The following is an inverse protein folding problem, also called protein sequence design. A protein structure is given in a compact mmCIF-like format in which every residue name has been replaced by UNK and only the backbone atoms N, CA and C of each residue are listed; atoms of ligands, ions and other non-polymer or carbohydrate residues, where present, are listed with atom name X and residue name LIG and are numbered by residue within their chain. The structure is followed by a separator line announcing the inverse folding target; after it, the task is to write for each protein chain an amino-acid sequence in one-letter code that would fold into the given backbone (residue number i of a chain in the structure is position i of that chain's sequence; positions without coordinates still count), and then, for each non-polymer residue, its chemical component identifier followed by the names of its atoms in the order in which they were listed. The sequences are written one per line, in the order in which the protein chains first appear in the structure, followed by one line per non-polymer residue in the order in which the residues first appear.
data_IF_956968437582
#
_entry.id   IF_956968437582
#
_cell.length_a   1.000
_cell.length_b   1.000
_cell.length_c   1.000
_cell.angle_alpha   90.00
_cell.angle_beta   90.00
_cell.angle_gamma   90.00
#
_symmetry.space_group_name_H-M   'P 1'
#
loop_
_entity.id
_entity.type
_entity.pdbx_description
1 polymer ?
#
# COMPACT_ATOMS: atom_id res chain seq x y z
N UNK A 1 -5.60 1.53 -17.09
CA UNK A 1 -4.26 2.19 -15.97
C UNK A 1 -4.53 3.02 -15.21
N UNK A 2 -5.01 2.52 -13.65
CA UNK A 2 -5.05 3.91 -12.81
C UNK A 2 -3.95 4.68 -11.48
N UNK A 3 -3.55 3.41 -10.84
CA UNK A 3 -2.51 3.65 -10.40
C UNK A 3 -0.94 3.89 -11.34
N UNK A 4 0.02 4.81 -11.22
CA UNK A 4 0.84 4.65 -11.76
C UNK A 4 0.68 5.99 -13.63
N UNK A 5 -0.08 5.69 -13.82
CA UNK A 5 -0.75 6.54 -15.43
C UNK A 5 -1.31 7.76 -15.00
N UNK A 6 -3.25 7.63 -14.53
CA UNK A 6 -3.82 8.12 -13.90
C UNK A 6 -3.25 9.38 -12.65
N UNK A 7 -2.80 9.02 -12.10
CA UNK A 7 -2.07 9.31 -10.93
C UNK A 7 -0.48 9.21 -10.61
N UNK A 8 0.33 9.65 -11.35
CA UNK A 8 1.67 9.57 -10.93
C UNK A 8 2.34 10.53 -9.44
N UNK A 9 3.12 9.25 -9.44
CA UNK A 9 3.81 9.65 -7.91
C UNK A 9 4.41 10.81 -7.90
N UNK A 10 3.90 11.99 -6.86
CA UNK A 10 5.05 12.88 -6.27
C UNK A 10 6.79 13.11 -6.11
N UNK A 11 7.04 11.50 -5.29
CA UNK A 11 8.34 11.32 -5.22
C UNK A 11 8.64 9.57 -5.23
N UNK A 12 9.70 8.99 -5.87
CA UNK A 12 9.96 7.30 -5.79
C UNK A 12 9.98 7.43 -4.21
N UNK A 13 10.01 7.89 -3.38
CA UNK A 13 9.95 7.62 -2.24
C UNK A 13 8.80 6.83 -1.64
N UNK A 14 7.49 7.17 -2.35
CA UNK A 14 5.84 6.42 -2.39
C UNK A 14 5.65 5.72 -3.28
N UNK A 15 7.05 4.72 -4.19
CA UNK A 15 6.21 4.32 -4.90
C UNK A 15 5.75 2.78 -4.54
N UNK A 16 5.36 2.48 -3.28
CA UNK A 16 4.69 1.31 -2.76
C UNK A 16 2.80 1.89 -3.33
N UNK A 17 2.57 3.19 -3.43
CA UNK A 17 1.10 3.65 -3.33
C UNK A 17 0.73 3.08 -5.10
N UNK A 18 1.79 3.26 -5.97
CA UNK A 18 2.23 2.68 -7.42
C UNK A 18 2.02 1.00 -7.21
N UNK A 19 2.88 0.29 -6.44
CA UNK A 19 3.19 -1.10 -6.86
C UNK A 19 2.34 -2.00 -5.84
N UNK A 20 1.76 -1.12 -4.62
CA UNK A 20 1.23 -1.91 -3.54
C UNK A 20 -0.62 -2.08 -4.27
N UNK A 21 -1.05 -0.98 -4.49
CA UNK A 21 -2.08 -1.11 -5.66
C UNK A 21 -2.02 -1.92 -7.05
N UNK A 22 -1.48 -1.79 -7.71
CA UNK A 22 -1.01 -2.85 -8.30
C UNK A 22 -0.92 -4.16 -8.12
N UNK A 23 -0.69 -4.51 -7.61
CA UNK A 23 -0.35 -6.20 -6.81
C UNK A 23 -1.77 -6.59 -5.96
N UNK A 24 -2.34 -5.30 -5.40
CA UNK A 24 -3.96 -5.57 -4.24
C UNK A 24 -4.81 -6.30 -5.56
N UNK A 25 -4.55 -5.28 -6.74
CA UNK A 25 -5.54 -5.65 -7.99
C UNK A 25 -5.07 -6.76 -8.53
N UNK A 26 -4.37 -6.63 -9.25
CA UNK A 26 -3.94 -7.97 -9.70
C UNK A 26 -4.35 -9.61 -8.80
N UNK A 27 -4.02 -9.52 -7.90
CA UNK A 27 -4.18 -10.62 -6.82
C UNK A 27 -5.57 -10.77 -6.77
N UNK A 28 -6.30 -9.70 -6.81
CA UNK A 28 -7.61 -10.00 -6.37
C UNK A 28 -8.46 -10.02 -7.70
N UNK A 29 -7.93 -9.75 -9.02
CA UNK A 29 -8.42 -10.69 -10.69
C UNK A 29 -7.80 -11.57 -10.93
N UNK A 30 -6.78 -12.06 -10.48
CA UNK A 30 -6.41 -13.13 -10.69
C UNK A 30 -5.44 -14.40 -9.37
N UNK A 31 -6.67 -14.59 -8.81
CA UNK A 31 -6.13 -15.25 -7.16
C UNK A 31 -6.02 -16.79 -7.34
N UNK A 32 -5.47 -16.95 -8.42
CA UNK A 32 -5.00 -18.35 -8.94
C UNK A 32 -3.54 -18.53 -9.59
N UNK A 33 -2.96 -16.74 -9.73
CA UNK A 33 -1.54 -16.53 -10.86
C UNK A 33 -0.57 -16.63 -10.05
N UNK A 34 0.84 -17.89 -10.96
CA UNK A 34 2.00 -17.60 -9.65
C UNK A 34 2.05 -16.68 -8.52
N UNK A 35 2.14 -15.55 -9.21
CA UNK A 35 2.45 -14.26 -8.57
C UNK A 35 1.34 -14.40 -7.28
N UNK A 36 0.00 -14.73 -7.38
CA UNK A 36 -0.72 -14.79 -5.37
C UNK A 36 -0.35 -15.90 -4.95
N UNK A 37 -0.01 -16.97 -5.75
CA UNK A 37 0.79 -17.69 -4.75
C UNK A 37 1.92 -17.92 -3.90
N UNK A 38 3.20 -17.19 -4.53
CA UNK A 38 4.01 -16.57 -4.31
C UNK A 38 3.78 -15.63 -3.11
N UNK A 39 2.92 -14.60 -3.07
CA UNK A 39 2.64 -13.38 -1.99
C UNK A 39 1.90 -14.33 -0.98
N UNK A 40 0.81 -15.22 -1.19
CA UNK A 40 0.73 -16.11 0.25
C UNK A 40 1.35 -16.91 0.67
N UNK A 41 2.48 -17.95 -0.11
CA UNK A 41 3.90 -18.41 0.81
C UNK A 41 5.00 -17.11 1.26
N UNK A 42 4.85 -16.00 0.53
CA UNK A 42 5.81 -14.73 1.49
C UNK A 42 4.67 -14.09 2.41
N UNK A 43 4.18 -14.65 3.00
CA UNK A 43 3.42 -14.30 4.39
C UNK A 43 3.08 -14.94 5.30
N UNK A 44 3.12 -16.65 5.01
CA UNK A 44 3.36 -17.60 5.65
C UNK A 44 4.69 -18.27 6.14
N UNK A 45 5.70 -17.44 5.28
CA UNK A 45 7.29 -17.50 6.27
C UNK A 45 7.31 -15.49 6.62
N UNK A 46 7.30 -15.68 7.58
CA UNK A 46 7.54 -14.48 8.54
C UNK A 46 8.93 -13.69 7.77
N UNK A 47 9.21 -13.18 6.28
CA UNK A 47 9.95 -12.42 5.62
C UNK A 47 10.66 -11.15 6.71
N UNK A 48 11.64 -11.20 6.90
CA UNK A 48 11.98 -9.82 7.63
C UNK A 48 11.62 -8.38 6.93
N UNK A 49 10.71 -8.29 6.08
CA UNK A 49 10.13 -7.57 5.30
C UNK A 49 8.74 -6.62 6.24
N UNK A 50 8.45 -7.02 7.43
CA UNK A 50 7.66 -6.52 8.38
C UNK A 50 8.55 -5.56 8.97
N UNK A 51 9.93 -5.86 9.06
CA UNK A 51 10.50 -4.88 10.07
C UNK A 51 11.27 -3.67 9.08
N UNK A 52 10.63 -2.92 7.98
CA UNK A 52 10.54 -1.67 7.51
C UNK A 52 9.53 -1.76 7.24
N UNK A 53 9.47 0.09 7.16
CA UNK A 53 8.69 0.57 6.73
C UNK A 53 8.48 0.78 4.96
N UNK A 54 7.42 1.55 4.59
CA UNK A 54 6.75 0.80 2.96
C UNK A 54 7.58 2.27 2.36
N UNK A 55 7.53 3.27 3.19
CA UNK A 55 7.86 4.65 2.79
C UNK A 55 9.40 4.21 2.31
N UNK A 56 9.91 4.49 0.91
CA UNK A 56 11.22 4.12 0.78
C UNK A 56 12.12 5.70 1.22
N UNK A 57 13.33 4.67 1.78
CA UNK A 57 14.11 5.95 2.12
C UNK A 57 15.56 6.60 1.35
N UNK A 58 16.56 7.08 1.31
CA UNK A 58 17.68 7.12 0.35
C UNK A 58 18.48 6.45 0.28
N UNK A 59 18.40 5.62 1.99
CA UNK A 59 19.27 4.67 1.96
C UNK A 59 18.72 3.03 1.18
N UNK A 60 17.33 3.11 0.95
CA UNK A 60 16.53 1.54 0.38
C UNK A 60 17.12 1.88 -1.64
N UNK A 61 17.58 3.16 -1.89
CA UNK A 61 17.38 3.27 -3.39
C UNK A 61 18.98 2.40 -3.44
N UNK A 62 20.02 2.57 -2.67
CA UNK A 62 21.34 1.95 -2.86
C UNK A 62 21.56 0.02 -2.67
N UNK A 63 20.60 -0.59 -1.85
CA UNK A 63 20.78 -1.71 -1.37
C UNK A 63 19.74 -2.51 -2.29
N UNK A 64 20.07 -4.32 -1.84
CA UNK A 64 19.27 -5.19 -2.55
C UNK A 64 18.42 -5.23 -3.33
N UNK A 65 17.91 -5.33 -4.62
CA UNK A 65 16.80 -4.86 -5.32
C UNK A 65 15.63 -6.24 -5.01
N UNK A 66 16.14 -7.26 -4.57
CA UNK A 66 15.02 -8.00 -4.13
C UNK A 66 14.25 -7.58 -2.65
N UNK A 67 14.95 -7.12 -1.53
CA UNK A 67 14.14 -6.81 -0.79
C UNK A 67 12.99 -5.22 -0.94
N UNK A 68 14.01 -4.46 -2.08
CA UNK A 68 12.82 -3.69 -2.26
C UNK A 68 11.52 -4.19 -2.94
N UNK A 69 11.60 -4.78 -3.86
CA UNK A 69 10.61 -5.58 -5.02
C UNK A 69 9.73 -5.95 -3.72
N UNK A 70 9.92 -6.86 -2.57
CA UNK A 70 8.94 -7.28 -1.86
C UNK A 70 8.62 -6.44 -0.89
N UNK A 71 9.07 -5.11 -0.54
CA UNK A 71 8.38 -4.50 0.87
C UNK A 71 7.18 -3.90 -0.19
N UNK A 72 8.07 -2.75 -1.54
CA UNK A 72 6.63 -1.87 -2.33
C UNK A 72 5.48 -2.51 -2.94
N UNK A 73 5.98 -3.73 -3.06
CA UNK A 73 5.07 -4.55 -3.52
C UNK A 73 3.89 -5.57 -2.59
N UNK A 74 4.85 -6.38 -1.84
CA UNK A 74 4.08 -7.76 -1.33
C UNK A 74 3.24 -7.31 -0.03
N UNK A 75 4.37 -6.29 0.65
CA UNK A 75 3.84 -6.17 2.01
C UNK A 75 2.71 -4.80 1.62
N UNK A 76 3.42 -4.04 0.88
CA UNK A 76 1.90 -2.72 0.67
C UNK A 76 0.91 -3.54 -0.10
N UNK A 77 0.68 -4.83 -0.46
CA UNK A 77 -0.76 -5.04 -0.86
C UNK A 77 -0.68 -5.71 0.20
N UNK A 78 -0.44 -6.46 0.84
CA UNK A 78 -0.64 -7.20 2.28
C UNK A 78 -1.48 -5.63 3.66
N UNK A 79 -0.79 -4.83 3.67
CA UNK A 79 -1.06 -3.85 3.88
C UNK A 79 -2.64 -3.21 3.49
N UNK A 80 -2.30 -3.02 2.28
CA UNK A 80 -4.09 -2.47 1.62
C UNK A 80 -5.19 -3.30 2.09
N UNK A 81 -4.84 -4.83 2.32
CA UNK A 81 -5.99 -5.61 2.23
C UNK A 81 -6.12 -5.92 3.89
N UNK A 82 -4.81 -5.29 4.53
CA UNK A 82 -5.54 -5.29 5.92
C UNK A 82 -6.41 -4.39 6.42
N UNK A 83 -6.33 -3.15 5.29
CA UNK A 83 -6.48 -1.75 5.66
C UNK A 83 -8.16 -1.86 5.38
N UNK A 84 -8.21 -2.27 3.92
CA UNK A 84 -9.75 -2.90 3.34
C UNK A 84 -10.37 -3.58 4.45
N UNK A 85 -10.05 -4.82 4.89
CA UNK A 85 -10.97 -5.44 5.99
C UNK A 85 -10.92 -4.50 7.48
N UNK A 86 -10.05 -3.65 7.83
CA UNK A 86 -10.25 -2.40 9.19
C UNK A 86 -11.44 -1.62 9.19
N UNK A 87 -11.38 -0.83 8.09
CA UNK A 87 -12.15 0.28 7.18
C UNK A 87 -13.93 -0.67 6.57
N UNK A 88 -13.19 -1.43 6.56
CA UNK A 88 -14.67 -2.17 5.45
C UNK A 88 -14.69 -1.80 4.08
N UNK A 89 -15.23 -2.77 3.02
CA UNK A 89 -14.76 -2.66 1.46
C UNK A 89 -15.57 -1.37 1.13
N UNK A 90 -16.86 -1.31 1.53
CA UNK A 90 -17.28 -0.39 0.87
C UNK A 90 -16.45 1.23 1.37
N UNK A 91 -16.23 0.91 2.33
CA UNK A 91 -15.69 2.48 2.95
C UNK A 91 -13.95 2.56 2.49
N UNK A 92 -13.15 1.89 1.87
CA UNK A 92 -12.29 1.93 1.30
C UNK A 92 -12.33 1.87 0.08
N UNK A 93 -13.49 1.23 -1.05
CA UNK A 93 -13.55 1.25 -2.20
C UNK A 93 -14.14 2.73 -2.77
N UNK A 94 -14.85 3.37 -1.45
CA UNK A 94 -14.91 5.17 -2.36
C UNK A 94 -14.01 5.68 -1.89
N UNK A 95 -13.21 5.29 -0.60
CA UNK A 95 -11.77 6.32 -0.25
C UNK A 95 -11.18 6.34 -1.68
N UNK A 96 -10.77 5.32 -1.98
CA UNK A 96 -10.06 4.60 -3.08
C UNK A 96 -10.30 5.48 -4.55
N UNK A 97 -11.40 5.49 -4.57
CA UNK A 97 -11.97 5.99 -5.93
C UNK A 97 -12.45 7.66 -5.68
N UNK A 98 -12.80 7.70 -4.79
CA UNK A 98 -12.19 9.57 -4.97
C UNK A 98 -11.12 10.14 -4.44
N UNK A 99 -10.29 9.14 -3.91
CA UNK A 99 -8.74 9.76 -4.77
C UNK A 99 -8.36 9.70 -5.74
N UNK A 100 -8.47 8.89 -6.63
CA UNK A 100 -8.34 8.43 -7.99
C UNK A 100 -8.91 9.81 -8.97
N UNK A 101 -10.19 10.20 -8.46
CA UNK A 101 -10.76 11.30 -9.69
C UNK A 101 -10.50 12.80 -9.01
N UNK A 102 -10.03 12.74 -7.74
CA UNK A 102 -9.80 13.99 -7.41
C UNK A 102 -7.97 14.41 -7.28
N UNK A 103 -7.26 13.37 -8.16
CA UNK A 103 -5.54 13.74 -8.33
C UNK A 103 -5.69 12.75 -9.57
N UNK A 104 -6.68 12.81 -10.48
CA UNK A 104 -6.18 12.28 -11.86
C UNK A 104 -5.65 13.60 -13.05
N UNK A 105 -4.55 13.20 -13.44
CA UNK A 105 -3.55 14.04 -14.18
C UNK A 105 -2.81 14.41 -13.52
N UNK A 106 -2.97 14.42 -11.88
CA UNK A 106 -1.88 14.79 -11.26
C UNK A 106 -0.91 13.84 -10.30
N UNK A 107 -0.33 14.28 -9.19
CA UNK A 107 0.48 13.42 -8.52
C UNK A 107 -0.06 12.98 -7.03
N UNK A 108 -0.11 11.71 -6.53
CA UNK A 108 -0.09 10.89 -5.29
C UNK A 108 1.05 10.68 -5.13
N UNK A 109 0.19 10.37 -3.58
CA UNK A 109 1.53 9.77 -1.92
C UNK A 109 1.13 9.41 -0.92
N UNK A 110 1.57 9.09 -0.23
CA UNK A 110 1.23 8.29 0.57
C UNK A 110 0.38 9.47 1.70
N UNK A 111 0.38 10.65 2.18
CA UNK A 111 0.00 11.59 2.87
C UNK A 111 -1.93 11.63 2.43
N UNK A 112 -1.56 11.53 1.47
CA UNK A 112 -3.19 11.82 0.06
C UNK A 112 -4.07 10.85 0.20
N UNK A 113 -3.72 9.29 0.14
CA UNK A 113 -4.36 8.21 0.55
C UNK A 113 -4.76 8.09 1.83
N UNK A 114 -3.88 8.27 2.77
CA UNK A 114 -4.32 8.33 4.32
C UNK A 114 -5.18 9.51 4.66
N UNK A 115 -5.58 10.72 3.92
CA UNK A 115 -6.28 11.55 4.21
C UNK A 115 -7.71 11.14 3.48
N UNK A 116 -7.48 10.37 2.52
CA UNK A 116 -9.06 9.91 1.84
C UNK A 116 -9.50 8.53 2.57
N UNK A 117 -8.99 7.96 2.87
CA UNK A 117 -8.96 6.94 3.92
C UNK A 117 -9.51 7.21 5.19
N UNK A 118 -9.08 8.58 5.94
CA UNK A 118 -9.39 9.32 7.15
C UNK A 118 -10.79 9.82 6.74
N UNK A 119 -10.82 10.48 6.13
CA UNK A 119 -12.22 11.51 5.45
C UNK A 119 -13.25 10.68 4.82
N UNK A 120 -13.43 9.58 4.51
CA UNK A 120 -14.34 8.52 4.43
C UNK A 120 -15.20 7.27 5.68
N UNK A 121 -13.96 7.08 6.65
CA UNK A 121 -14.05 6.28 7.45
C UNK A 121 -15.24 7.08 8.88
N UNK A 122 -15.87 6.55 9.26
CA UNK A 122 -16.74 7.74 10.28
C UNK A 122 -16.00 6.22 11.96
N UNK A 123 -15.54 5.87 12.14
CA UNK A 123 -15.11 5.05 13.11
C UNK A 123 -13.86 5.59 13.60
N UNK A 124 -13.11 4.83 14.76
CA UNK A 124 -12.09 5.15 15.48
C UNK A 124 -11.25 6.21 14.08
N UNK A 125 -11.05 7.43 13.97
CA UNK A 125 -10.41 7.93 12.91
C UNK A 125 -8.19 8.00 13.73
N UNK A 126 -8.55 7.89 14.98
CA UNK A 126 -7.40 8.22 15.52
C UNK A 126 -6.33 6.95 15.82
N UNK A 127 -7.08 5.67 15.85
CA UNK A 127 -7.05 4.53 16.27
C UNK A 127 -5.91 4.08 14.80
N UNK A 128 -7.18 4.38 13.24
CA UNK A 128 -6.92 4.28 11.86
C UNK A 128 -5.89 5.15 11.51
N UNK A 129 -5.57 6.22 11.62
CA UNK A 129 -4.22 6.89 11.57
C UNK A 129 -3.09 6.51 12.31
N UNK A 130 -3.09 6.21 13.76
CA UNK A 130 -1.72 5.37 14.26
C UNK A 130 -1.46 4.03 13.13
N UNK A 131 -2.62 2.87 12.63
CA UNK A 131 -2.20 1.93 12.11
C UNK A 131 -1.64 2.27 10.85
N UNK A 132 -2.04 3.44 10.48
CA UNK A 132 -1.64 3.70 8.94
C UNK A 132 -0.29 4.31 8.62
N UNK A 133 -0.12 5.41 9.56
CA UNK A 133 1.79 5.77 10.09
C UNK A 133 1.92 4.67 10.37
N UNK A 134 2.39 3.90 10.93
CA UNK A 134 3.48 2.70 11.81
C UNK A 134 3.15 1.56 10.20
N UNK A 135 2.46 1.35 9.88
CA UNK A 135 2.62 0.37 8.25
C UNK A 135 3.36 1.54 7.41
N UNK A 136 3.36 2.64 7.41
CA UNK A 136 3.68 3.25 6.17
C UNK A 136 5.20 3.53 6.38
N UNK A 137 5.42 4.46 7.65
CA UNK A 137 6.66 4.88 8.20
C UNK A 137 7.51 4.35 8.98
N UNK A 138 6.97 3.41 9.87
CA UNK A 138 7.71 2.52 10.80
C UNK A 138 7.77 0.96 10.22
N UNK A 139 9.18 0.46 11.58
CA UNK A 139 9.44 -0.69 11.32
C UNK A 139 8.21 -1.14 12.18
N UNK A 140 7.68 -2.03 11.36
CA UNK A 140 6.63 -3.07 12.12
C UNK A 140 7.76 -4.28 13.03
N UNK A 141 8.13 -4.27 14.30
CA UNK A 141 9.05 -5.09 15.07
C UNK A 141 7.61 -6.27 15.92
N UNK A 142 7.19 -7.20 14.95
CA UNK A 142 6.63 -8.23 15.27
C UNK A 142 6.85 -9.02 16.76
#
# INVERSE_FOLDING_TARGET
QYFGNLVTLSSWTDIWVNEGFATLLETDFHPKSTFDRHMKFSSYHALPIHSYGMYASSIDIENSFIVHSRIHYQKAAQFLRMIRKFVGETVFDRAIHKYLLDNSYGNGDAPKIIRYLLDAYEGDREQLKKILLEWIYQVVLL
#
